data_IF_481274121666
#
_entry.id   IF_481274121666
#
_cell.length_a   1.000
_cell.length_b   1.000
_cell.length_c   1.000
_cell.angle_alpha   90.00
_cell.angle_beta   90.00
_cell.angle_gamma   90.00
#
_symmetry.space_group_name_H-M   'P 1'
#
loop_
_entity.id
_entity.type
_entity.pdbx_description
1 polymer ?
#
# COMPACT_ATOMS: atom_id res chain seq x y z
N UNK A 1 13.66 12.45 8.63
CA UNK A 1 13.65 13.16 7.34
C UNK A 1 14.81 13.57 7.70
N UNK A 2 15.73 13.49 6.36
CA UNK A 2 17.43 13.94 6.19
C UNK A 2 17.13 14.86 4.87
N UNK A 3 18.04 15.92 5.26
CA UNK A 3 18.20 16.96 3.80
C UNK A 3 19.98 16.77 3.06
N UNK A 4 20.09 16.11 1.99
CA UNK A 4 21.64 16.07 1.39
C UNK A 4 22.10 17.11 0.52
N UNK A 5 23.16 17.74 0.82
CA UNK A 5 22.92 18.55 -0.64
C UNK A 5 23.91 17.75 -1.63
N UNK A 6 23.61 17.48 -2.68
CA UNK A 6 24.69 16.95 -3.82
C UNK A 6 25.80 17.47 -4.36
N UNK A 7 24.91 19.06 -4.61
CA UNK A 7 25.60 20.41 -5.64
C UNK A 7 25.42 21.31 -5.25
N UNK A 8 25.59 22.82 -5.70
CA UNK A 8 25.84 23.78 -5.18
C UNK A 8 23.51 24.14 -5.27
N UNK A 9 22.89 23.58 -6.04
CA UNK A 9 22.12 23.72 -6.50
C UNK A 9 20.72 22.50 -5.89
N UNK A 10 21.05 21.10 -5.90
CA UNK A 10 21.18 20.04 -6.09
C UNK A 10 20.91 19.40 -4.59
N UNK A 11 19.61 19.47 -4.34
CA UNK A 11 19.04 18.11 -2.70
C UNK A 11 18.46 17.35 -2.92
N UNK A 12 18.64 16.30 -2.12
CA UNK A 12 18.31 14.70 -1.81
C UNK A 12 17.34 14.85 -0.48
N UNK A 13 16.59 14.94 -0.50
CA UNK A 13 15.48 14.92 0.71
C UNK A 13 15.38 13.04 0.64
N UNK A 14 15.40 12.93 1.78
CA UNK A 14 15.31 11.35 2.26
C UNK A 14 14.18 10.92 3.49
N UNK A 15 13.51 10.64 3.51
CA UNK A 15 12.15 10.30 4.29
C UNK A 15 11.83 8.91 4.72
N UNK A 16 12.18 8.47 6.30
CA UNK A 16 11.53 7.34 6.60
C UNK A 16 10.48 7.20 7.61
N UNK A 17 9.53 6.72 7.17
CA UNK A 17 8.50 6.44 7.98
C UNK A 17 8.28 4.77 8.37
N UNK A 18 7.59 4.38 9.62
CA UNK A 18 7.39 3.54 10.29
C UNK A 18 5.97 2.83 9.23
N UNK A 19 5.94 2.12 8.17
CA UNK A 19 4.47 1.16 8.04
C UNK A 19 2.98 1.48 8.84
N UNK A 20 3.47 1.33 10.48
CA UNK A 20 2.45 1.79 11.25
C UNK A 20 1.45 3.13 10.83
N UNK A 21 1.80 3.89 10.46
CA UNK A 21 1.80 5.50 10.44
C UNK A 21 1.66 5.70 8.95
N UNK A 22 2.06 4.94 8.09
CA UNK A 22 1.84 5.39 6.51
C UNK A 22 1.93 4.33 5.83
N UNK A 23 1.73 4.19 4.40
CA UNK A 23 1.23 3.56 3.28
C UNK A 23 1.32 4.42 1.74
N UNK A 24 1.16 3.80 0.60
CA UNK A 24 1.32 3.84 -0.80
C UNK A 24 0.50 5.64 -0.62
N UNK A 25 -0.42 4.81 -0.02
CA UNK A 25 -1.64 6.35 -0.14
C UNK A 25 -1.12 7.55 0.83
N UNK A 26 -0.47 7.44 1.95
CA UNK A 26 0.21 8.34 2.51
C UNK A 26 1.40 9.16 2.34
N UNK A 27 1.84 8.51 1.59
CA UNK A 27 3.05 8.81 0.68
C UNK A 27 2.42 9.66 -0.43
N UNK A 28 1.70 9.04 -1.20
CA UNK A 28 1.41 10.15 -2.07
C UNK A 28 1.14 11.72 -2.09
N UNK A 29 0.02 11.45 -0.68
CA UNK A 29 -0.41 12.61 -0.07
C UNK A 29 0.77 14.11 0.49
N UNK A 30 2.16 12.90 1.06
CA UNK A 30 3.09 13.76 1.72
C UNK A 30 3.98 14.50 0.47
N UNK A 31 3.77 14.02 -0.54
CA UNK A 31 4.63 14.05 -1.72
C UNK A 31 3.93 15.38 -2.74
N UNK A 32 2.23 15.25 -2.38
CA UNK A 32 1.56 16.64 -3.07
C UNK A 32 1.63 17.68 -2.27
N UNK A 33 1.58 17.40 -0.43
CA UNK A 33 1.54 18.30 0.43
C UNK A 33 3.16 19.08 0.33
N UNK A 34 4.38 18.51 0.23
CA UNK A 34 5.42 19.10 0.30
C UNK A 34 5.81 20.15 -1.20
N UNK A 35 5.27 19.62 -2.70
CA UNK A 35 5.56 20.05 -3.70
C UNK A 35 4.56 21.41 -3.50
N UNK A 36 3.43 21.24 -2.76
CA UNK A 36 2.14 22.37 -2.51
C UNK A 36 3.37 23.22 -1.85
N UNK A 37 3.57 23.12 -0.72
CA UNK A 37 4.14 24.11 0.31
C UNK A 37 5.38 24.57 -0.55
N UNK A 38 6.45 23.90 -1.14
CA UNK A 38 7.58 24.44 -1.96
C UNK A 38 7.23 25.25 -3.22
N UNK A 39 5.91 25.26 -3.45
CA UNK A 39 5.74 26.18 -4.88
C UNK A 39 5.29 27.21 -3.92
N UNK A 40 4.61 26.97 -3.09
CA UNK A 40 4.27 28.52 -2.21
C UNK A 40 5.21 29.20 -1.55
N UNK A 41 6.25 28.79 -0.43
CA UNK A 41 7.26 29.23 -0.31
C UNK A 41 8.01 29.66 -1.16
N UNK A 42 8.18 29.09 -2.17
CA UNK A 42 9.32 29.75 -3.36
C UNK A 42 8.81 31.15 -3.63
N UNK A 43 7.71 30.82 -3.87
CA UNK A 43 7.26 32.89 -4.17
C UNK A 43 7.03 33.30 -2.90
N UNK A 44 7.20 33.20 -1.88
CA UNK A 44 6.89 34.52 -0.81
C UNK A 44 5.58 34.12 0.19
N UNK A 45 4.61 33.17 -0.51
CA UNK A 45 3.38 32.96 0.10
C UNK A 45 3.29 31.60 1.46
N UNK A 46 2.63 31.98 2.01
CA UNK A 46 1.93 31.64 3.38
C UNK A 46 1.86 30.10 2.50
N UNK A 47 1.69 29.14 4.01
CA UNK A 47 0.74 27.50 3.45
C UNK A 47 -0.42 27.80 2.62
N UNK A 48 -0.71 27.72 1.51
CA UNK A 48 -2.01 27.02 1.09
C UNK A 48 -2.90 25.80 1.96
N UNK A 49 -2.17 24.86 2.81
CA UNK A 49 -3.06 23.62 2.97
C UNK A 49 -3.77 24.02 4.27
N UNK A 50 -4.82 23.45 4.46
CA UNK A 50 -5.77 23.71 5.36
C UNK A 50 -5.32 23.34 6.74
N UNK A 51 -5.39 23.62 7.95
CA UNK A 51 -4.98 22.87 9.22
C UNK A 51 -6.23 21.61 9.60
N UNK A 52 -5.15 20.54 9.50
CA UNK A 52 -6.41 19.51 10.29
C UNK A 52 -6.79 19.35 11.57
N UNK A 53 -7.92 19.35 11.06
CA UNK A 53 -8.89 19.23 12.51
C UNK A 53 -8.54 17.99 13.19
N UNK A 54 -8.22 16.63 12.58
CA UNK A 54 -8.35 15.90 13.64
C UNK A 54 -6.32 15.33 13.30
N UNK A 55 -5.43 14.78 14.30
CA UNK A 55 -4.41 14.20 13.81
C UNK A 55 -4.36 12.73 14.10
N UNK A 56 -3.55 11.86 14.01
CA UNK A 56 -3.11 10.82 13.66
C UNK A 56 -3.47 9.97 15.11
N UNK A 57 -3.21 10.65 16.35
CA UNK A 57 -3.27 10.30 17.22
C UNK A 57 -4.45 10.07 17.76
N UNK A 58 -5.49 11.49 17.36
CA UNK A 58 -7.15 11.28 17.80
C UNK A 58 -7.88 10.23 17.01
N UNK A 59 -7.02 9.63 15.82
CA UNK A 59 -7.84 8.15 15.41
C UNK A 59 -7.06 7.12 15.93
N UNK A 60 -6.34 7.06 16.73
CA UNK A 60 -5.75 5.76 16.88
C UNK A 60 -6.10 5.50 18.59
N UNK A 61 -6.56 7.24 19.02
CA UNK A 61 -7.17 6.64 20.32
C UNK A 61 -8.94 6.15 20.18
N UNK A 62 -9.93 6.73 19.25
CA UNK A 62 -10.75 6.56 18.98
C UNK A 62 -10.97 4.77 18.23
N UNK A 63 -9.95 4.73 17.55
CA UNK A 63 -10.24 3.17 16.91
C UNK A 63 -10.22 2.38 18.19
N UNK A 64 -9.10 2.25 19.13
CA UNK A 64 -8.92 1.67 20.13
C UNK A 64 -9.61 1.61 21.13
N UNK A 65 -10.62 2.72 20.97
CA UNK A 65 -12.68 3.10 21.99
C UNK A 65 -13.32 2.21 21.02
N UNK A 66 -13.42 2.56 19.73
CA UNK A 66 -14.15 1.54 18.78
C UNK A 66 -14.43 -0.18 18.97
N UNK A 67 -12.86 -0.53 18.90
CA UNK A 67 -12.73 -1.90 18.51
C UNK A 67 -12.48 -2.61 19.72
N UNK A 68 -13.49 -2.78 20.23
CA UNK A 68 -12.95 -3.92 21.79
C UNK A 68 -15.22 -4.33 21.81
N UNK A 69 -14.43 -5.10 23.09
CA UNK A 69 -16.16 -6.02 23.39
C UNK A 69 -16.79 -6.36 22.17
N UNK A 70 -18.38 -6.54 21.99
CA UNK A 70 -18.79 -6.88 20.84
C UNK A 70 -18.43 -6.48 19.31
N UNK A 71 -17.86 -5.40 19.05
CA UNK A 71 -17.35 -5.31 18.17
C UNK A 71 -16.12 -6.07 17.34
N UNK A 72 -15.20 -6.15 18.42
CA UNK A 72 -14.26 -6.70 18.21
C UNK A 72 -14.02 -8.35 17.89
N UNK A 73 -15.65 -9.20 19.13
CA UNK A 73 -15.44 -10.14 19.23
C UNK A 73 -16.27 -10.52 17.71
N UNK A 74 -17.48 -10.00 16.79
CA UNK A 74 -18.09 -10.38 16.15
C UNK A 74 -17.00 -10.52 14.76
N UNK A 75 -16.11 -9.41 14.57
CA UNK A 75 -15.40 -9.29 13.51
C UNK A 75 -14.44 -10.09 13.86
N UNK A 76 -13.86 -11.23 14.78
CA UNK A 76 -12.68 -11.63 15.47
C UNK A 76 -13.62 -13.49 15.06
N UNK A 77 -14.93 -13.44 14.92
CA UNK A 77 -15.34 -14.64 14.72
C UNK A 77 -16.03 -14.96 13.83
N UNK A 78 -16.45 -13.98 13.01
CA UNK A 78 -16.14 -13.88 11.31
C UNK A 78 -14.76 -14.41 10.78
N UNK A 79 -13.72 -13.31 11.14
CA UNK A 79 -12.64 -14.25 10.43
C UNK A 79 -11.89 -15.39 10.88
N UNK A 80 -11.77 -15.86 11.93
CA UNK A 80 -12.28 -17.26 12.72
C UNK A 80 -12.66 -18.44 11.95
N UNK A 81 -14.25 -18.37 11.51
CA UNK A 81 -14.77 -18.80 10.34
C UNK A 81 -14.54 -18.87 9.09
N UNK A 82 -13.92 -17.69 8.45
CA UNK A 82 -14.12 -17.39 6.97
C UNK A 82 -12.21 -18.49 7.06
N UNK A 83 -11.26 -18.68 8.07
CA UNK A 83 -9.96 -18.42 8.05
C UNK A 83 -9.61 -20.51 8.79
N UNK A 84 -10.75 -20.99 9.21
CA UNK A 84 -10.42 -22.09 9.77
C UNK A 84 -10.21 -23.21 9.43
N UNK A 85 -10.10 -23.81 8.24
CA UNK A 85 -9.34 -24.33 7.39
C UNK A 85 -8.54 -24.63 6.49
N UNK A 86 -8.35 -23.15 6.48
CA UNK A 86 -6.72 -22.76 5.96
C UNK A 86 -5.77 -23.38 6.09
N UNK A 87 -4.70 -23.85 5.38
CA UNK A 87 -3.63 -24.46 5.94
C UNK A 87 -2.60 -22.83 6.68
N UNK A 88 -1.55 -23.00 7.29
CA UNK A 88 -0.74 -22.52 8.55
C UNK A 88 0.11 -21.62 7.33
N UNK A 89 0.57 -22.39 6.36
CA UNK A 89 1.41 -22.20 5.35
C UNK A 89 1.09 -22.44 3.84
N UNK A 90 1.34 -21.43 2.80
CA UNK A 90 0.75 -21.62 1.56
C UNK A 90 2.47 -22.14 0.80
N UNK A 91 2.32 -23.35 0.33
CA UNK A 91 3.37 -23.90 -0.04
C UNK A 91 3.24 -23.51 -1.79
N UNK A 92 4.19 -22.25 -2.10
CA UNK A 92 4.03 -21.86 -3.50
C UNK A 92 5.35 -22.83 -3.89
N UNK A 93 5.53 -23.14 -5.69
CA UNK A 93 6.36 -24.09 -6.03
C UNK A 93 7.77 -22.78 -5.68
N UNK A 94 8.68 -22.83 -5.48
CA UNK A 94 9.81 -22.55 -5.69
C UNK A 94 11.36 -23.33 -5.81
N UNK A 95 12.01 -22.48 -6.55
CA UNK A 95 13.32 -22.95 -7.09
C UNK A 95 14.50 -23.74 -6.06
N UNK A 96 14.11 -22.52 -4.64
CA UNK A 96 14.94 -23.26 -3.47
C UNK A 96 14.06 -23.53 -1.90
N UNK A 97 14.61 -24.44 -1.39
CA UNK A 97 13.70 -24.48 0.06
C UNK A 97 13.33 -23.55 0.89
N UNK A 98 12.70 -23.21 1.20
CA UNK A 98 12.44 -22.06 2.12
C UNK A 98 13.68 -22.12 3.66
N UNK A 99 13.95 -20.98 3.84
CA UNK A 99 15.01 -20.98 4.78
C UNK A 99 14.15 -21.08 6.33
N UNK A 100 14.75 -21.77 7.39
CA UNK A 100 14.16 -21.87 8.67
C UNK A 100 13.80 -20.91 9.06
N UNK A 101 15.16 -19.70 8.69
CA UNK A 101 14.99 -18.21 9.42
C UNK A 101 14.63 -17.60 8.39
N UNK A 102 13.32 -16.02 8.13
CA UNK A 102 13.13 -15.24 7.57
C UNK A 102 14.20 -14.56 7.28
N UNK A 103 14.56 -13.91 6.05
CA UNK A 103 15.91 -13.73 5.65
C UNK A 103 15.85 -12.00 5.60
N UNK A 104 14.46 -11.36 5.00
CA UNK A 104 13.87 -10.44 4.83
C UNK A 104 14.31 -9.79 3.85
N UNK A 105 15.06 -10.66 2.50
CA UNK A 105 15.65 -10.08 1.40
C UNK A 105 14.66 -10.47 0.52
N UNK A 106 13.85 -9.12 -0.29
CA UNK A 106 13.20 -9.81 -1.53
C UNK A 106 13.91 -9.00 -3.12
N UNK A 107 13.17 -9.07 -3.70
CA UNK A 107 13.44 -8.44 -5.30
C UNK A 107 12.01 -7.61 -5.38
N UNK A 108 11.93 -7.13 -6.49
CA UNK A 108 10.96 -6.89 -7.32
C UNK A 108 11.25 -7.09 -8.54
N UNK A 109 10.43 -7.97 -9.03
CA UNK A 109 10.65 -7.90 -11.04
C UNK A 109 9.46 -6.77 -11.46
N UNK A 110 9.79 -6.02 -12.52
CA UNK A 110 8.95 -5.37 -13.58
C UNK A 110 8.56 -6.09 -14.84
N UNK A 111 7.52 -6.02 -14.81
CA UNK A 111 7.19 -5.91 -15.98
C UNK A 111 5.79 -5.90 -16.95
N UNK A 112 6.40 -5.65 -18.15
CA UNK A 112 5.25 -4.88 -18.93
C UNK A 112 4.25 -5.74 -19.78
N UNK A 113 3.00 -5.52 -19.99
CA UNK A 113 1.80 -5.92 -20.82
C UNK A 113 1.70 -5.11 -22.02
N UNK A 114 1.86 -5.45 -23.20
CA UNK A 114 1.60 -4.68 -24.44
C UNK A 114 -0.07 -4.36 -24.53
N UNK A 115 -0.22 -3.65 -25.41
CA UNK A 115 -1.27 -2.82 -25.70
C UNK A 115 -2.12 -3.93 -26.12
N UNK A 116 -1.90 -5.03 -26.88
CA UNK A 116 -2.70 -5.82 -27.32
C UNK A 116 -3.31 -6.80 -26.32
N UNK A 117 -2.15 -7.43 -25.96
CA UNK A 117 -3.06 -8.03 -24.60
C UNK A 117 -3.45 -7.46 -23.54
N UNK A 118 -3.33 -5.96 -22.87
CA UNK A 118 -4.36 -5.31 -22.53
C UNK A 118 -5.39 -5.09 -22.84
N UNK A 119 -5.85 -4.88 -23.87
CA UNK A 119 -6.94 -4.50 -24.18
C UNK A 119 -7.87 -5.77 -24.90
N UNK A 120 -7.26 -7.02 -25.07
CA UNK A 120 -7.79 -8.29 -25.01
C UNK A 120 -8.02 -8.55 -23.79
N UNK A 121 -7.47 -8.30 -22.81
CA UNK A 121 -8.16 -8.58 -20.94
C UNK A 121 -9.17 -7.97 -20.67
N UNK A 122 -9.08 -6.48 -21.05
CA UNK A 122 -10.20 -5.68 -20.93
C UNK A 122 -11.19 -5.70 -21.27
N UNK A 123 -11.42 -6.54 -23.01
CA UNK A 123 -12.56 -7.40 -23.46
C UNK A 123 -12.89 -8.32 -22.92
N UNK A 124 -12.34 -9.50 -22.48
CA UNK A 124 -12.57 -10.57 -21.81
C UNK A 124 -12.84 -10.34 -20.41
N UNK A 125 -12.56 -9.49 -19.91
CA UNK A 125 -13.90 -8.80 -18.49
C UNK A 125 -14.79 -8.25 -18.49
N UNK A 126 -14.83 -7.60 -19.43
CA UNK A 126 -16.24 -6.56 -19.80
C UNK A 126 -16.99 -7.93 -20.54
N UNK A 127 -17.18 -9.07 -20.77
CA UNK A 127 -17.89 -9.94 -21.51
C UNK A 127 -18.10 -11.11 -20.30
N UNK A 128 -17.08 -10.62 -19.89
CA UNK A 128 -17.22 -12.16 -18.40
C UNK A 128 -18.04 -11.16 -17.54
N UNK A 129 -18.49 -10.17 -17.31
CA UNK A 129 -19.15 -8.78 -16.55
C UNK A 129 -17.49 -8.90 -15.07
N UNK A 130 -16.96 -8.60 -14.99
CA UNK A 130 -15.86 -8.74 -13.85
C UNK A 130 -15.06 -7.83 -14.32
N UNK A 131 -14.66 -7.02 -13.28
CA UNK A 131 -13.22 -6.43 -13.33
C UNK A 131 -11.93 -6.79 -14.00
N UNK A 132 -11.16 -6.06 -14.28
CA UNK A 132 -10.37 -6.55 -14.51
C UNK A 132 -9.11 -7.46 -13.61
N UNK A 133 -9.66 -6.50 -12.19
CA UNK A 133 -8.85 -7.19 -11.13
C UNK A 133 -8.86 -8.57 -11.26
N UNK A 134 -10.62 -8.53 -11.19
CA UNK A 134 -10.37 -10.22 -10.49
C UNK A 134 -10.48 -11.35 -11.73
N UNK A 135 -10.65 -10.95 -13.10
CA UNK A 135 -9.99 -11.34 -14.19
C UNK A 135 -8.10 -12.14 -13.59
N UNK A 136 -7.40 -10.82 -13.59
CA UNK A 136 -6.27 -10.92 -12.91
C UNK A 136 -5.82 -11.98 -12.51
N UNK A 137 -6.69 -11.70 -10.85
CA UNK A 137 -6.35 -12.41 -9.98
C UNK A 137 -6.71 -13.71 -10.07
N UNK A 138 -7.65 -13.89 -11.12
CA UNK A 138 -8.13 -15.66 -11.21
C UNK A 138 -7.06 -15.94 -12.12
N UNK A 139 -6.49 -15.44 -13.00
CA UNK A 139 -5.24 -16.37 -13.63
C UNK A 139 -4.29 -16.31 -13.14
N UNK A 140 -3.44 -15.25 -12.03
CA UNK A 140 -2.67 -15.75 -11.03
C UNK A 140 -3.00 -16.43 -10.24
N UNK A 141 -4.06 -16.89 -9.58
CA UNK A 141 -4.67 -17.76 -8.93
C UNK A 141 -4.71 -19.48 -9.57
N UNK A 142 -4.51 -19.31 -11.03
CA UNK A 142 -4.68 -20.42 -11.81
C UNK A 142 -3.08 -21.10 -12.22
N UNK A 143 -2.07 -19.94 -12.01
CA UNK A 143 -0.71 -20.22 -12.18
C UNK A 143 0.21 -21.07 -11.25
N UNK A 144 -0.63 -20.31 -9.73
CA UNK A 144 0.04 -21.13 -8.42
C UNK A 144 -0.64 -22.26 -7.96
#
# INVERSE_FOLDING_TARGET
MHFFQTKSEEYILFVVMHHIVSDGWSIEVLFKEITTLCTAFSQGKSSPLDELSLQYSDFAVWQREWLKGEVLEKQLNYWKGQLQEIPSLLELPTDRPRPPVQTYKGSTEIFEVDQVLTERLKSLSLQSRVSLFMALHATFSLLL
#
